data_IF_739147685598
#
_entry.id   IF_739147685598
#
_cell.length_a   1.000
_cell.length_b   1.000
_cell.length_c   1.000
_cell.angle_alpha   90.00
_cell.angle_beta   90.00
_cell.angle_gamma   90.00
#
_symmetry.space_group_name_H-M   'P 1'
#
loop_
_entity.id
_entity.type
_entity.pdbx_description
1 polymer ?
#
# COMPACT_ATOMS: atom_id res chain seq x y z
N UNK A 1 20.00 -0.08 6.01
CA UNK A 1 19.38 1.32 6.40
C UNK A 1 20.59 1.93 6.89
N UNK A 2 21.30 2.15 7.49
CA UNK A 2 22.52 2.52 8.63
C UNK A 2 23.66 3.03 7.68
N UNK A 3 24.32 2.23 6.60
CA UNK A 3 24.99 2.44 5.51
C UNK A 3 24.52 4.30 5.29
N UNK A 4 23.40 4.18 4.59
CA UNK A 4 22.67 4.83 3.76
C UNK A 4 22.50 5.74 4.75
N UNK A 5 22.28 5.82 5.86
CA UNK A 5 21.91 7.11 7.11
C UNK A 5 23.43 7.87 7.44
N UNK A 6 24.29 7.10 7.44
CA UNK A 6 25.91 7.27 7.69
C UNK A 6 26.46 7.98 6.70
N UNK A 7 27.09 7.18 5.84
CA UNK A 7 27.23 7.78 4.46
C UNK A 7 27.30 8.53 3.75
N UNK A 8 25.72 8.06 3.25
CA UNK A 8 25.38 8.94 2.01
C UNK A 8 24.69 10.39 2.75
N UNK A 9 23.77 10.46 3.58
CA UNK A 9 22.81 11.38 4.30
C UNK A 9 23.77 12.27 4.98
N UNK A 10 24.47 11.22 6.03
CA UNK A 10 25.47 11.90 7.25
C UNK A 10 24.80 11.72 8.42
N UNK A 11 23.58 11.12 8.50
CA UNK A 11 23.13 11.26 9.52
C UNK A 11 23.44 10.23 10.62
N UNK A 12 22.60 10.55 12.23
CA UNK A 12 23.04 9.33 13.16
C UNK A 12 22.02 8.34 12.75
N UNK A 13 22.38 7.34 12.51
CA UNK A 13 21.40 5.72 12.33
C UNK A 13 21.02 5.42 13.79
N UNK A 14 21.65 5.51 14.79
CA UNK A 14 20.72 5.69 15.87
C UNK A 14 19.69 6.46 16.25
N UNK A 15 19.70 7.50 15.01
CA UNK A 15 18.40 8.68 15.96
C UNK A 15 17.47 8.63 14.78
N UNK A 16 17.66 7.22 13.37
CA UNK A 16 16.86 7.38 12.14
C UNK A 16 16.13 6.83 12.00
N UNK A 17 15.31 6.63 11.47
CA UNK A 17 14.25 5.66 11.14
C UNK A 17 13.38 6.32 9.64
N UNK A 18 13.42 5.03 8.12
CA UNK A 18 13.60 5.22 7.21
C UNK A 18 12.75 3.68 6.47
N UNK A 19 12.13 3.93 5.37
CA UNK A 19 11.67 2.99 4.45
C UNK A 19 12.22 2.68 3.48
N UNK A 20 12.35 2.11 2.46
CA UNK A 20 13.06 1.80 1.15
C UNK A 20 11.91 1.06 0.21
N UNK A 21 12.32 2.20 -1.18
CA UNK A 21 10.99 2.22 -1.68
C UNK A 21 11.75 2.09 -3.64
N UNK A 22 11.40 0.89 -4.41
CA UNK A 22 11.47 1.09 -5.59
C UNK A 22 10.80 2.36 -6.41
N UNK A 23 9.71 2.87 -5.92
CA UNK A 23 8.95 4.00 -6.97
C UNK A 23 9.57 5.29 -6.21
N UNK A 24 9.22 6.10 -7.55
CA UNK A 24 10.04 6.63 -7.74
C UNK A 24 9.65 8.43 -6.55
N UNK A 25 10.56 8.72 -5.96
CA UNK A 25 10.23 10.17 -4.63
C UNK A 25 9.71 11.05 -5.86
N UNK A 26 9.64 11.69 -6.53
CA UNK A 26 8.74 12.03 -7.59
C UNK A 26 7.17 11.79 -7.45
N UNK A 27 7.26 11.09 -7.25
CA UNK A 27 5.38 10.31 -7.32
C UNK A 27 5.14 10.13 -5.82
N UNK A 28 5.81 10.36 -4.55
CA UNK A 28 5.42 10.50 -3.57
C UNK A 28 3.89 11.60 -3.24
N UNK A 29 2.74 11.21 -2.47
CA UNK A 29 1.76 11.82 -2.77
C UNK A 29 1.83 12.18 -1.49
N UNK A 30 1.13 13.29 -0.86
CA UNK A 30 1.01 13.89 0.24
C UNK A 30 -0.68 14.46 0.36
N UNK A 31 -1.18 13.16 1.60
CA UNK A 31 -2.49 14.28 2.14
C UNK A 31 -2.55 14.69 3.33
N UNK A 32 -2.97 15.65 3.51
CA UNK A 32 -3.39 16.05 4.78
C UNK A 32 -4.67 16.59 5.04
N UNK A 33 -5.23 15.77 6.46
CA UNK A 33 -6.56 16.49 7.35
C UNK A 33 -6.88 17.34 8.18
N UNK A 34 -7.51 17.86 8.99
CA UNK A 34 -7.34 18.58 10.14
C UNK A 34 -8.99 18.54 10.76
N UNK A 35 -9.01 18.86 11.62
CA UNK A 35 -10.18 18.19 12.94
C UNK A 35 -10.09 19.43 13.89
N UNK A 36 -10.46 20.82 14.20
CA UNK A 36 -10.18 21.11 15.57
C UNK A 36 -8.65 21.88 15.32
N UNK A 37 -8.00 21.59 16.44
CA UNK A 37 -6.60 21.84 17.14
C UNK A 37 -5.35 20.55 16.54
N UNK A 38 -6.14 19.56 15.54
CA UNK A 38 -5.07 18.59 15.26
C UNK A 38 -5.36 18.11 13.98
N UNK A 39 -4.10 17.69 13.02
CA UNK A 39 -4.25 17.40 11.45
C UNK A 39 -3.36 16.17 11.42
N UNK A 40 -3.82 15.38 10.53
CA UNK A 40 -3.11 13.73 9.81
C UNK A 40 -2.34 14.29 8.85
N UNK A 41 -1.45 14.03 8.42
CA UNK A 41 -0.40 13.92 6.99
C UNK A 41 -0.62 12.95 6.74
N UNK A 42 -0.33 12.01 5.89
CA UNK A 42 0.03 10.92 5.48
C UNK A 42 1.34 11.50 3.97
N UNK A 43 2.05 10.58 4.18
CA UNK A 43 3.10 11.23 2.71
C UNK A 43 3.87 9.45 2.45
N UNK A 44 3.30 8.81 1.15
CA UNK A 44 3.34 7.87 0.24
C UNK A 44 3.88 7.87 -0.68
N UNK A 45 4.44 6.75 -1.10
CA UNK A 45 4.87 6.02 -2.12
C UNK A 45 4.49 4.67 -2.57
N UNK A 46 4.01 4.32 -3.68
CA UNK A 46 3.30 3.03 -3.88
C UNK A 46 3.62 2.06 -5.28
N UNK A 47 3.64 1.57 -5.05
CA UNK A 47 3.81 0.59 -6.31
C UNK A 47 3.05 -1.12 -6.01
N UNK A 48 2.11 -1.41 -6.93
CA UNK A 48 1.41 -2.81 -6.44
C UNK A 48 1.80 -4.00 -8.19
N UNK A 49 1.66 -3.70 -9.24
CA UNK A 49 1.65 -4.10 -10.38
C UNK A 49 2.89 -5.46 -10.49
N UNK A 50 3.32 -5.34 -10.02
CA UNK A 50 4.18 -6.67 -10.32
C UNK A 50 4.12 -7.35 -8.58
N UNK A 51 3.62 -6.84 -7.40
CA UNK A 51 3.67 -7.61 -5.89
C UNK A 51 2.79 -7.38 -5.29
N UNK A 52 1.62 -7.07 -5.82
CA UNK A 52 0.30 -6.39 -5.64
C UNK A 52 -0.18 -8.61 -4.27
N UNK A 53 0.01 -8.34 -3.25
CA UNK A 53 -0.93 -9.42 -2.44
C UNK A 53 -1.91 -9.35 -1.71
N UNK A 54 -2.42 -10.18 -1.41
CA UNK A 54 -3.84 -10.88 -0.35
C UNK A 54 -3.15 -11.19 1.03
N UNK A 55 -2.86 -10.74 2.10
CA UNK A 55 -2.87 -11.55 3.07
C UNK A 55 -3.92 -12.97 3.10
N UNK A 56 -2.93 -13.66 3.99
CA UNK A 56 -3.26 -14.98 3.98
C UNK A 56 -3.10 -15.81 2.31
N UNK A 57 -2.71 -14.99 1.60
CA UNK A 57 -2.39 -15.75 0.61
C UNK A 57 -1.05 -16.97 0.41
N UNK A 58 -0.89 -17.64 0.04
CA UNK A 58 -0.01 -18.63 0.31
C UNK A 58 1.45 -18.54 0.42
N UNK A 59 2.18 -18.16 1.15
CA UNK A 59 3.76 -17.95 1.11
C UNK A 59 4.80 -18.62 1.03
N UNK A 60 5.72 -18.18 0.16
CA UNK A 60 7.05 -18.67 -0.66
C UNK A 60 8.22 -19.26 -0.03
N UNK A 61 8.06 -17.92 1.00
CA UNK A 61 9.43 -17.57 1.96
C UNK A 61 8.89 -18.04 3.17
N UNK A 62 10.67 -18.63 4.03
CA UNK A 62 10.48 -19.26 5.54
C UNK A 62 11.67 -19.11 6.30
N UNK A 63 11.79 -17.99 7.34
CA UNK A 63 13.29 -17.82 7.64
C UNK A 63 13.83 -18.78 8.44
N UNK A 64 13.24 -20.74 8.65
CA UNK A 64 14.24 -21.55 8.68
C UNK A 64 15.09 -22.16 7.16
N UNK A 65 14.19 -21.87 6.66
CA UNK A 65 15.86 -22.00 5.59
C UNK A 65 16.37 -21.27 4.86
N UNK A 66 17.93 -21.49 4.28
CA UNK A 66 19.10 -20.61 4.09
C UNK A 66 18.54 -20.12 2.85
N UNK A 67 17.33 -20.18 2.01
CA UNK A 67 17.29 -19.79 0.76
C UNK A 67 17.57 -18.44 1.04
N UNK A 68 18.81 -18.13 0.71
CA UNK A 68 18.45 -16.51 0.76
C UNK A 68 17.56 -15.67 -0.72
N UNK A 69 17.20 -14.68 0.09
CA UNK A 69 15.81 -14.15 -1.19
C UNK A 69 16.75 -14.04 -2.39
N UNK A 70 16.00 -14.19 -3.21
CA UNK A 70 15.92 -14.57 -4.45
C UNK A 70 15.92 -13.37 -4.94
N UNK A 71 16.86 -12.83 -5.40
CA UNK A 71 17.05 -11.46 -6.39
C UNK A 71 16.15 -11.15 -7.33
N UNK A 72 15.17 -11.94 -7.96
CA UNK A 72 14.16 -12.18 -8.55
C UNK A 72 13.17 -12.22 -7.98
N UNK A 73 12.56 -11.23 -6.95
CA UNK A 73 11.40 -11.06 -5.98
C UNK A 73 10.84 -9.51 -6.76
N UNK A 74 9.67 -9.71 -7.00
CA UNK A 74 9.01 -8.75 -7.97
C UNK A 74 9.43 -7.52 -7.42
N UNK A 75 9.62 -6.20 -7.69
CA UNK A 75 9.80 -5.11 -7.35
C UNK A 75 8.07 -4.16 -6.77
N UNK A 76 8.04 -4.03 -6.10
CA UNK A 76 6.80 -3.03 -5.29
C UNK A 76 6.50 -2.63 -4.43
N UNK A 77 6.27 -1.63 -3.51
CA UNK A 77 5.66 -1.82 -1.40
C UNK A 77 4.98 -0.39 -2.17
N UNK A 78 4.52 -0.54 -0.77
CA UNK A 78 4.16 0.54 -0.28
C UNK A 78 4.35 1.33 0.96
N UNK A 79 5.01 2.24 0.95
CA UNK A 79 5.27 2.51 2.32
C UNK A 79 4.47 4.13 2.40
N UNK A 80 4.30 4.33 3.98
CA UNK A 80 3.09 5.12 4.35
C UNK A 80 4.48 5.84 5.77
N UNK A 81 4.68 7.59 5.45
CA UNK A 81 4.72 7.91 6.71
C UNK A 81 3.55 8.51 7.38
N UNK A 82 2.92 8.42 8.34
CA UNK A 82 1.68 8.89 9.47
C UNK A 82 2.18 9.89 9.81
N UNK A 83 1.80 10.94 9.72
CA UNK A 83 2.43 12.10 10.80
C UNK A 83 1.02 12.67 12.04
N UNK A 84 1.18 12.25 12.72
CA UNK A 84 -0.64 13.40 13.82
C UNK A 84 0.28 14.13 14.55
N UNK A 85 0.00 15.39 14.09
CA UNK A 85 0.20 16.81 14.81
C UNK A 85 -0.69 16.55 16.73
N UNK A 86 -0.63 15.55 17.53
CA UNK A 86 -1.07 15.30 18.30
C UNK A 86 -0.55 14.71 19.18
N UNK A 87 -0.27 14.76 20.46
CA UNK A 87 0.29 13.69 21.25
C UNK A 87 -0.50 12.01 21.85
N UNK A 88 0.33 11.36 21.15
CA UNK A 88 -0.45 9.95 21.37
C UNK A 88 0.01 9.13 22.34
N UNK A 89 -0.88 8.70 23.69
CA UNK A 89 -0.07 7.80 23.98
C UNK A 89 0.02 6.20 23.46
N UNK A 90 1.14 5.23 24.04
CA UNK A 90 1.25 3.88 23.12
C UNK A 90 0.45 2.90 22.57
N UNK A 91 -1.17 2.85 23.35
CA UNK A 91 -2.15 2.20 23.00
C UNK A 91 -2.70 3.25 21.99
N UNK A 92 -2.66 4.30 21.84
CA UNK A 92 -3.03 4.85 20.66
C UNK A 92 -2.42 5.01 19.45
N UNK A 93 -0.94 4.92 19.46
CA UNK A 93 0.09 4.75 18.12
C UNK A 93 -0.18 3.27 17.85
N UNK A 94 0.11 2.03 18.45
CA UNK A 94 -0.26 0.78 18.33
C UNK A 94 -2.00 0.61 17.31
N UNK A 95 -2.48 1.78 17.80
CA UNK A 95 -4.23 1.46 17.25
C UNK A 95 -3.95 2.31 15.75
N UNK A 96 -3.40 3.38 15.70
CA UNK A 96 -3.12 4.07 14.83
C UNK A 96 -2.61 3.38 13.35
N UNK A 97 -1.73 2.62 14.04
CA UNK A 97 -1.03 1.30 12.71
C UNK A 97 -1.94 0.35 12.40
N UNK A 98 -2.84 0.24 12.92
CA UNK A 98 -3.79 -1.36 12.70
C UNK A 98 -4.79 -0.22 11.59
N UNK A 99 -5.29 1.01 12.02
CA UNK A 99 -6.08 2.18 11.35
C UNK A 99 -5.50 1.96 10.03
N UNK A 100 -4.33 2.47 10.12
CA UNK A 100 -3.66 2.65 9.18
C UNK A 100 -3.53 1.17 7.84
N UNK A 101 -3.18 0.39 8.41
CA UNK A 101 -3.11 -0.80 7.58
C UNK A 101 -4.48 -1.27 7.28
N UNK A 102 -5.47 -1.22 7.72
CA UNK A 102 -7.06 -1.15 7.24
C UNK A 102 -7.57 -0.23 6.31
N UNK A 103 -6.90 1.09 6.16
CA UNK A 103 -7.28 2.27 5.19
C UNK A 103 -6.42 1.50 3.44
N UNK A 104 -5.09 1.03 4.13
CA UNK A 104 -3.89 0.74 2.88
C UNK A 104 -5.58 -0.53 2.44
N UNK A 105 -5.02 -1.75 3.21
CA UNK A 105 -6.18 -2.75 2.22
C UNK A 105 -8.26 -2.08 1.83
N UNK A 106 -8.56 -0.75 2.27
CA UNK A 106 -9.91 -0.14 1.96
C UNK A 106 -9.14 0.43 0.26
N UNK A 107 -8.13 1.54 0.37
CA UNK A 107 -7.55 2.00 -0.99
C UNK A 107 -7.75 0.36 -1.96
N UNK A 108 -6.89 -0.40 -1.45
CA UNK A 108 -6.63 -1.83 -2.52
C UNK A 108 -8.17 -1.93 -3.23
N UNK A 109 -8.84 -2.38 -1.76
CA UNK A 109 -10.07 -2.73 -1.90
C UNK A 109 -10.91 -2.00 -3.46
N UNK A 110 -10.86 -0.53 -3.28
CA UNK A 110 -11.52 0.96 -3.97
C UNK A 110 -11.29 0.81 -5.39
N UNK A 111 -9.84 0.43 -5.40
CA UNK A 111 -9.06 0.66 -6.77
C UNK A 111 -9.22 -0.90 -7.57
N UNK A 112 -10.09 -2.35 -6.87
CA UNK A 112 -10.11 -3.46 -7.01
C UNK A 112 -8.83 -4.29 -7.45
N UNK A 113 -7.09 -4.02 -6.66
CA UNK A 113 -6.18 -4.28 -7.49
C UNK A 113 -6.00 -5.62 -7.13
N UNK A 114 -5.52 -6.52 -8.20
CA UNK A 114 -5.90 -7.67 -7.95
C UNK A 114 -4.74 -8.48 -7.38
N UNK A 115 -4.70 -9.58 -6.46
CA UNK A 115 -3.53 -10.27 -5.82
C UNK A 115 -2.50 -11.09 -7.10
N UNK A 116 -1.48 -10.86 -7.06
CA UNK A 116 -0.64 -12.03 -7.83
C UNK A 116 -0.49 -13.59 -7.60
N UNK A 117 -0.81 -13.85 -6.34
CA UNK A 117 -1.04 -15.13 -5.72
C UNK A 117 -2.35 -15.66 -5.58
N UNK A 118 -3.09 -15.04 -5.63
CA UNK A 118 -5.21 -15.65 -6.04
C UNK A 118 -6.01 -15.15 -6.16
N UNK A 119 -6.87 -15.14 -5.86
CA UNK A 119 -7.81 -15.12 -7.74
C UNK A 119 -8.45 -13.83 -6.34
N UNK A 120 -8.23 -13.25 -5.10
CA UNK A 120 -8.43 -12.34 -4.35
C UNK A 120 -7.98 -11.03 -4.52
N UNK A 121 -8.88 -10.24 -3.82
CA UNK A 121 -8.22 -8.38 -4.13
C UNK A 121 -6.84 -8.20 -3.14
N UNK A 122 -5.69 -8.05 -3.42
CA UNK A 122 -4.71 -7.20 -2.82
C UNK A 122 -5.30 -6.25 -1.48
N UNK A 123 -4.56 -6.90 -0.65
CA UNK A 123 -4.35 -5.88 0.17
C UNK A 123 -3.37 -4.93 0.67
N UNK A 124 -2.33 -5.03 0.02
CA UNK A 124 -1.33 -4.55 0.39
C UNK A 124 0.21 -5.07 -0.68
N UNK A 125 1.77 -5.52 -0.49
CA UNK A 125 2.63 -6.12 -0.80
C UNK A 125 2.81 -6.29 0.01
N UNK A 126 4.15 -7.66 -0.48
CA UNK A 126 5.16 -8.48 0.44
C UNK A 126 6.16 -7.53 1.47
N UNK A 127 6.40 -6.16 0.45
CA UNK A 127 7.53 -5.70 1.27
C UNK A 127 6.83 -4.18 2.26
N UNK A 128 5.26 -3.99 2.27
CA UNK A 128 5.10 -2.85 2.76
C UNK A 128 5.26 -2.10 4.53
N UNK A 129 6.09 -1.07 4.43
CA UNK A 129 6.06 -0.29 5.67
C UNK A 129 5.22 0.98 5.73
N UNK A 130 5.13 0.65 7.19
CA UNK A 130 4.07 2.23 8.01
C UNK A 130 5.59 2.75 9.10
N UNK A 131 5.48 4.11 9.23
CA UNK A 131 6.24 5.14 9.99
C UNK A 131 4.95 5.68 10.77
N UNK A 132 4.37 5.41 12.12
CA UNK A 132 3.95 6.51 12.60
C UNK A 132 4.73 7.02 13.50
N UNK A 133 4.34 8.73 13.57
CA UNK A 133 5.40 10.00 13.63
C UNK A 133 3.90 11.41 14.76
N UNK A 134 4.16 11.44 15.92
CA UNK A 134 3.37 11.64 16.91
C UNK A 134 4.15 12.92 17.27
N UNK A 135 3.34 14.00 17.53
CA UNK A 135 4.10 15.30 18.15
C UNK A 135 3.55 15.35 19.91
N UNK A 136 4.71 14.83 20.37
CA UNK A 136 4.93 14.87 21.90
C UNK A 136 4.74 16.40 22.92
N UNK A 137 4.83 17.44 21.63
CA UNK A 137 4.84 18.57 22.46
C UNK A 137 3.58 19.12 21.71
N UNK A 138 2.30 18.58 20.86
CA UNK A 138 1.43 19.14 21.24
C UNK A 138 0.62 19.21 22.21
N UNK A 139 -0.27 20.32 22.28
CA UNK A 139 -1.18 20.76 23.58
C UNK A 139 -2.69 19.71 23.77
N UNK A 140 -2.75 19.16 22.54
CA UNK A 140 -3.90 17.86 21.86
C UNK A 140 -3.64 16.64 21.96
N UNK A 141 -4.41 15.84 23.13
CA UNK A 141 -3.52 14.46 23.96
C UNK A 141 -5.11 13.76 23.41
N UNK A 142 -4.26 12.41 22.57
CA UNK A 142 -5.03 11.53 21.95
C UNK A 142 -5.21 10.09 22.43
N UNK A 143 -6.11 9.35 22.61
CA UNK A 143 -5.62 8.11 23.51
C UNK A 143 -7.01 7.20 22.88
N UNK A 144 -7.54 7.18 21.41
CA UNK A 144 -7.88 6.49 20.77
C UNK A 144 -7.36 6.82 19.40
N UNK A 145 -7.21 5.51 18.00
CA UNK A 145 -7.16 6.14 16.77
C UNK A 145 -7.76 4.93 16.09
N UNK A 146 -8.78 4.47 16.46
CA UNK A 146 -9.89 3.63 15.99
C UNK A 146 -10.68 3.64 14.68
N UNK A 147 -11.30 3.43 14.05
CA UNK A 147 -12.14 3.74 13.34
C UNK A 147 -13.25 4.76 13.32
N UNK A 148 -13.78 4.59 14.52
CA UNK A 148 -15.04 5.41 15.18
C UNK A 148 -14.14 6.36 15.95
N UNK A 149 -12.83 7.14 16.17
CA UNK A 149 -12.64 8.05 16.63
C UNK A 149 -12.24 8.59 15.73
N UNK A 150 -12.44 10.18 16.08
CA UNK A 150 -12.24 11.58 14.96
C UNK A 150 -10.54 11.35 14.00
N UNK A 151 -9.99 10.70 14.96
CA UNK A 151 -8.32 10.40 14.82
C UNK A 151 -8.74 9.60 13.70
N UNK A 152 -9.35 8.22 13.89
CA UNK A 152 -9.00 6.82 12.87
C UNK A 152 -9.60 7.58 11.85
N UNK A 153 -11.13 8.10 11.45
CA UNK A 153 -11.77 8.84 10.20
C UNK A 153 -10.80 9.54 9.50
N UNK A 154 -9.71 10.74 10.06
CA UNK A 154 -8.50 11.04 9.54
C UNK A 154 -7.43 10.01 8.71
N UNK A 155 -7.05 9.35 9.48
CA UNK A 155 -6.16 8.63 9.12
C UNK A 155 -6.45 7.62 7.84
N UNK A 156 -7.93 6.92 8.13
CA UNK A 156 -8.43 6.21 7.40
C UNK A 156 -8.76 7.34 5.85
N UNK A 157 -9.10 8.24 5.72
CA UNK A 157 -9.20 9.62 4.78
C UNK A 157 -7.90 9.41 4.14
N UNK A 158 -7.03 10.49 4.83
CA UNK A 158 -5.59 10.30 4.70
C UNK A 158 -4.78 9.85 3.91
N UNK A 159 -5.15 8.25 4.60
CA UNK A 159 -3.73 7.08 4.04
C UNK A 159 -4.58 6.65 2.75
N UNK A 160 -5.75 6.66 2.20
CA UNK A 160 -6.41 6.10 1.23
C UNK A 160 -6.68 7.72 -0.02
N UNK A 161 -6.85 8.27 0.39
CA UNK A 161 -6.39 9.50 -0.80
C UNK A 161 -4.68 9.29 -0.92
N UNK A 162 -3.64 9.61 -0.37
CA UNK A 162 -2.37 9.36 -0.48
C UNK A 162 -1.74 8.09 -1.14
N UNK A 163 -2.53 6.81 -1.38
CA UNK A 163 -2.51 5.50 -1.87
C UNK A 163 -3.03 5.83 -3.05
N UNK A 164 -4.32 6.04 -3.17
CA UNK A 164 -4.54 6.00 -4.40
C UNK A 164 -4.15 7.61 -5.49
N UNK A 165 -3.55 8.66 -4.66
CA UNK A 165 -3.06 9.45 -5.76
C UNK A 165 -1.61 8.96 -6.06
N UNK A 166 -0.38 7.90 -4.98
CA UNK A 166 0.59 7.74 -5.48
C UNK A 166 0.68 6.78 -6.80
N UNK A 167 -0.35 5.91 -6.37
CA UNK A 167 -1.03 4.66 -7.20
C UNK A 167 -0.86 5.44 -8.84
N UNK A 168 -1.68 6.39 -9.06
CA UNK A 168 -1.98 6.95 -9.95
C UNK A 168 -0.94 7.88 -10.88
N UNK A 169 0.22 8.29 -9.67
CA UNK A 169 1.47 9.01 -10.12
C UNK A 169 2.38 7.71 -10.87
N UNK A 170 2.53 7.24 -9.79
CA UNK A 170 3.94 6.17 -10.18
C UNK A 170 2.95 4.94 -11.43
N UNK A 171 1.90 4.57 -11.70
CA UNK A 171 1.61 3.78 -12.53
C UNK A 171 0.33 3.60 -13.07
N UNK A 172 -0.08 5.06 -12.89
CA UNK A 172 -1.53 5.24 -14.00
C UNK A 172 -3.28 4.23 -13.54
N UNK A 173 -2.80 4.20 -12.35
CA UNK A 173 -4.14 3.16 -11.40
C UNK A 173 -5.03 4.10 -11.07
N UNK A 174 -6.14 3.92 -11.68
CA UNK A 174 -7.45 5.02 -10.99
C UNK A 174 -8.64 3.73 -11.07
N UNK A 175 -9.49 4.20 -10.02
CA UNK A 175 -10.88 4.15 -10.44
C UNK A 175 -11.07 3.13 -11.84
N UNK A 176 -11.10 4.49 -12.86
CA UNK A 176 -11.55 4.62 -14.41
C UNK A 176 -10.49 3.49 -14.81
N UNK A 177 -9.28 3.41 -14.76
CA UNK A 177 -8.08 2.18 -15.74
C UNK A 177 -8.88 1.28 -15.02
N UNK A 178 -9.26 0.72 -13.81
CA UNK A 178 -9.76 -0.21 -13.36
C UNK A 178 -11.12 -0.74 -13.63
N UNK A 179 -11.86 0.13 -14.28
CA UNK A 179 -13.50 -0.04 -15.14
C UNK A 179 -13.07 -1.50 -16.74
N UNK A 180 -12.16 -2.32 -16.50
CA UNK A 180 -11.72 -2.86 -17.68
C UNK A 180 -12.35 -4.24 -17.28
N UNK A 181 -13.23 -4.99 -17.66
CA UNK A 181 -13.57 -6.45 -17.91
C UNK A 181 -12.93 -7.13 -17.74
N UNK A 182 -11.85 -7.28 -18.86
CA UNK A 182 -10.66 -7.83 -19.22
C UNK A 182 -9.60 -8.41 -18.02
N UNK A 183 -9.44 -6.79 -17.46
CA UNK A 183 -8.36 -6.40 -16.52
C UNK A 183 -9.12 -6.87 -15.26
N UNK A 184 -9.95 -7.03 -15.21
CA UNK A 184 -10.93 -7.76 -14.01
C UNK A 184 -10.96 -9.20 -13.81
N UNK A 185 -10.89 -9.72 -15.30
CA UNK A 185 -10.75 -11.22 -15.29
C UNK A 185 -9.61 -12.18 -15.48
N UNK A 186 -8.40 -10.93 -15.69
CA UNK A 186 -7.54 -11.80 -15.58
C UNK A 186 -6.88 -12.79 -14.23
N UNK A 187 -7.36 -12.35 -13.50
CA UNK A 187 -6.80 -13.17 -11.77
C UNK A 187 -7.81 -14.50 -12.23
N UNK A 188 -8.79 -14.48 -12.79
CA UNK A 188 -9.59 -15.74 -12.74
C UNK A 188 -8.69 -16.57 -14.46
N UNK A 189 -7.77 -16.34 -14.73
CA UNK A 189 -7.14 -16.64 -15.72
C UNK A 189 -7.92 -16.14 -17.48
N UNK A 190 -8.58 -15.44 -17.89
CA UNK A 190 -9.36 -14.96 -18.82
C UNK A 190 -8.90 -13.36 -19.29
N UNK A 191 -7.89 -13.66 -20.01
CA UNK A 191 -7.28 -12.86 -20.96
C UNK A 191 -7.57 -12.47 -22.12
N UNK A 192 -7.83 -11.17 -23.04
CA UNK A 192 -8.11 -11.11 -24.42
C UNK A 192 -7.26 -12.06 -25.48
N UNK A 193 -6.27 -12.98 -25.09
CA UNK A 193 -5.63 -13.64 -25.89
C UNK A 193 -6.42 -15.22 -25.94
N UNK A 194 -7.01 -15.27 -25.00
CA UNK A 194 -7.71 -17.04 -24.28
C UNK A 194 -9.21 -16.73 -25.15
N UNK A 195 -9.44 -15.53 -25.00
CA UNK A 195 -10.80 -15.18 -25.45
C UNK A 195 -10.91 -15.13 -27.07
N UNK A 196 -10.01 -14.94 -27.42
CA UNK A 196 -9.66 -14.84 -28.70
C UNK A 196 -9.27 -16.00 -29.38
N UNK A 197 -8.90 -16.65 -28.81
CA UNK A 197 -8.49 -18.24 -29.39
C UNK A 197 -9.91 -18.83 -29.00
N UNK A 198 -10.68 -18.85 -27.75
CA UNK A 198 -11.96 -19.53 -27.78
C UNK A 198 -12.76 -19.20 -28.89
N UNK A 199 -12.92 -17.90 -29.16
CA UNK A 199 -13.36 -17.04 -30.26
C UNK A 199 -13.11 -18.10 -31.69
N UNK A 200 -12.01 -17.91 -31.71
CA UNK A 200 -11.42 -18.93 -33.27
C UNK A 200 -11.84 -20.45 -33.13
N UNK A 201 -11.85 -20.93 -32.34
CA UNK A 201 -12.18 -22.80 -32.16
C UNK A 201 -13.67 -22.53 -32.56
N UNK A 202 -14.26 -22.01 -31.49
CA UNK A 202 -16.15 -22.19 -31.47
C UNK A 202 -16.64 -21.52 -33.22
N UNK A 203 -15.92 -20.60 -33.79
CA UNK A 203 -16.08 -20.72 -35.19
C UNK A 203 -15.76 -21.28 -36.18
N UNK A 204 -14.72 -21.58 -36.01
CA UNK A 204 -13.93 -22.94 -36.90
C UNK A 204 -15.17 -24.23 -36.89
N UNK A 205 -15.71 -24.26 -35.79
CA UNK A 205 -16.07 -25.37 -35.67
C UNK A 205 -17.99 -25.10 -35.93
N UNK A 206 -18.95 -23.88 -36.04
CA UNK A 206 -19.59 -23.19 -36.72
C UNK A 206 -19.68 -23.29 -38.30
N UNK A 207 -18.50 -23.26 -38.90
CA UNK A 207 -18.22 -23.02 -40.50
C UNK A 207 -17.93 -24.63 -41.05
N UNK A 208 -17.98 -25.89 -39.84
CA UNK A 208 -17.94 -26.73 -40.89
C UNK A 208 -19.53 -27.53 -40.87
#
# INVERSE_FOLDING_TARGET
MDILAEEDLGLDSSACSGLLTAASMENAAISTLSYEDFSVTAITTAGVRSNGGRIGDPASWHEKSESSFDDTTPTGTINILLYINADLKKEAMASALVSCAEAKAAAMQELLISSRYSCGIATGTGTDGVIIIANAESNTHLTNAGKHSKLGELIGRTVITSIKEALRLQQGITTHSQHDIIRRMERFGVSEDALWDCYKETYRNLIR
#
